data_IF_299607240948
#
_entry.id   IF_299607240948
#
_cell.length_a   1.000
_cell.length_b   1.000
_cell.length_c   1.000
_cell.angle_alpha   90.00
_cell.angle_beta   90.00
_cell.angle_gamma   90.00
#
_symmetry.space_group_name_H-M   'P 1'
#
loop_
_entity.id
_entity.type
_entity.pdbx_description
1 polymer ?
#
# COMPACT_ATOMS: atom_id res chain seq x y z
N UNK A 1 20.24 42.43 1.96
CA UNK A 1 21.58 41.89 1.38
C UNK A 1 21.43 40.95 1.94
N UNK A 2 21.57 40.16 2.81
CA UNK A 2 21.63 38.63 3.57
C UNK A 2 19.94 38.61 3.88
N UNK A 3 19.29 39.70 4.77
CA UNK A 3 17.87 39.25 4.82
C UNK A 3 16.90 39.57 3.60
N UNK A 4 17.28 39.51 2.52
CA UNK A 4 16.36 39.53 1.86
C UNK A 4 15.76 38.10 1.22
N UNK A 5 14.61 38.13 1.42
CA UNK A 5 13.39 36.83 1.61
C UNK A 5 14.30 36.02 0.29
N UNK A 6 14.80 36.53 -0.78
CA UNK A 6 14.86 35.74 -1.57
C UNK A 6 16.04 34.89 -1.93
N UNK A 7 17.11 36.30 -0.79
CA UNK A 7 18.26 34.86 -0.93
C UNK A 7 17.97 34.25 0.25
N UNK A 8 17.11 34.26 1.01
CA UNK A 8 17.04 33.12 2.44
C UNK A 8 16.63 31.86 1.62
N UNK A 9 15.35 32.39 0.89
CA UNK A 9 14.70 30.96 -0.05
C UNK A 9 16.12 29.87 -0.85
N UNK A 10 17.44 31.06 -1.52
CA UNK A 10 18.37 30.12 -2.01
C UNK A 10 19.11 29.26 -1.04
N UNK A 11 19.31 29.95 0.19
CA UNK A 11 20.05 28.94 0.76
C UNK A 11 19.43 27.75 1.78
N UNK A 12 17.92 28.13 1.68
CA UNK A 12 17.16 27.26 2.30
C UNK A 12 17.11 26.06 1.29
N UNK A 13 16.75 26.06 0.27
CA UNK A 13 16.78 25.41 -1.01
C UNK A 13 17.96 24.51 -0.89
N UNK A 14 19.42 25.13 -1.03
CA UNK A 14 20.62 24.69 -0.79
C UNK A 14 20.76 23.16 0.55
N UNK A 15 20.80 24.26 1.10
CA UNK A 15 20.85 23.37 2.63
C UNK A 15 19.84 21.74 2.33
N UNK A 16 18.30 22.27 1.63
CA UNK A 16 17.51 21.08 1.99
C UNK A 16 18.28 19.62 0.91
N UNK A 17 18.44 20.34 0.02
CA UNK A 17 19.46 19.52 -1.15
C UNK A 17 20.69 18.52 -0.43
N UNK A 18 21.30 19.50 0.21
CA UNK A 18 22.69 18.62 0.69
C UNK A 18 22.25 18.17 1.54
N UNK A 19 21.22 17.86 2.60
CA UNK A 19 20.73 16.95 3.54
C UNK A 19 19.72 15.86 3.23
N UNK A 20 19.35 16.03 2.11
CA UNK A 20 18.58 15.30 0.97
C UNK A 20 19.71 14.16 0.59
N UNK A 21 20.76 15.17 0.10
CA UNK A 21 21.73 13.84 -0.70
C UNK A 21 22.32 13.10 0.42
N UNK A 22 22.74 13.62 1.79
CA UNK A 22 23.22 13.08 2.91
C UNK A 22 22.77 11.91 3.06
N UNK A 23 21.34 12.04 3.38
CA UNK A 23 20.44 11.13 4.09
C UNK A 23 19.76 10.14 2.58
N UNK A 24 20.48 10.32 1.28
CA UNK A 24 19.30 9.65 0.92
C UNK A 24 18.11 9.57 0.39
N UNK A 25 17.58 10.61 0.62
CA UNK A 25 16.13 10.99 1.14
C UNK A 25 15.64 11.75 -0.78
N UNK A 26 15.17 10.59 -1.55
CA UNK A 26 14.77 10.84 -2.59
C UNK A 26 14.06 11.39 -2.85
N UNK A 27 13.59 12.76 -3.20
CA UNK A 27 12.27 13.43 -3.64
C UNK A 27 11.63 12.74 -4.69
N UNK A 28 12.19 12.01 -5.26
CA UNK A 28 11.04 11.03 -5.88
C UNK A 28 9.87 10.32 -5.36
N UNK A 29 9.72 10.50 -4.34
CA UNK A 29 8.63 9.88 -3.73
C UNK A 29 7.32 10.56 -4.57
N UNK A 30 6.79 10.45 -5.63
CA UNK A 30 5.77 10.15 -6.19
C UNK A 30 5.04 9.07 -5.40
N UNK A 31 5.75 8.30 -4.66
CA UNK A 31 4.77 7.59 -3.65
C UNK A 31 3.69 8.12 -3.19
N UNK A 32 2.67 7.95 -3.38
CA UNK A 32 1.28 8.27 -2.41
C UNK A 32 1.64 7.43 -1.43
N UNK A 33 2.02 7.81 -0.44
CA UNK A 33 2.47 7.00 0.80
C UNK A 33 1.18 5.98 1.45
N UNK A 34 1.26 4.79 0.86
CA UNK A 34 0.03 3.67 1.32
C UNK A 34 -0.01 3.80 2.58
N UNK A 35 -1.05 4.51 2.49
CA UNK A 35 -1.28 4.59 4.20
C UNK A 35 -2.36 2.92 4.45
N UNK A 36 -1.47 1.77 5.15
CA UNK A 36 -2.48 0.59 5.63
C UNK A 36 -3.43 1.08 6.12
N UNK A 37 -4.47 0.50 5.92
CA UNK A 37 -5.85 0.29 6.47
C UNK A 37 -6.45 -0.97 6.56
N UNK A 38 -7.93 -1.00 7.44
CA UNK A 38 -8.08 -2.36 7.76
C UNK A 38 -9.54 -2.60 7.17
N UNK A 39 -9.49 -3.57 6.54
CA UNK A 39 -10.24 -4.63 5.76
C UNK A 39 -11.54 -5.40 6.73
N UNK A 40 -12.88 -5.95 6.45
CA UNK A 40 -13.51 -6.92 6.91
C UNK A 40 -13.38 -7.82 5.54
N UNK A 41 -13.40 -9.23 6.37
CA UNK A 41 -14.02 -10.24 4.73
C UNK A 41 -15.07 -10.30 4.96
N UNK A 42 -16.20 -10.06 4.19
CA UNK A 42 -17.63 -10.41 4.07
C UNK A 42 -18.37 -11.25 2.90
N UNK A 43 -17.49 -12.03 2.38
CA UNK A 43 -17.62 -13.40 1.22
C UNK A 43 -18.64 -14.12 1.22
N UNK A 44 -19.76 -14.07 0.47
CA UNK A 44 -20.80 -14.78 0.55
C UNK A 44 -20.48 -16.05 0.44
N UNK A 45 -20.19 -16.60 -0.69
CA UNK A 45 -19.19 -17.50 -0.54
C UNK A 45 -18.41 -18.76 0.39
N UNK A 46 -18.43 -17.63 1.52
CA UNK A 46 -17.82 -18.33 2.85
C UNK A 46 -16.38 -18.32 2.91
N UNK A 47 -15.56 -17.98 2.10
CA UNK A 47 -14.13 -17.94 2.17
C UNK A 47 -13.69 -17.30 1.28
N UNK A 48 -12.09 -16.86 1.65
CA UNK A 48 -11.80 -16.05 0.18
C UNK A 48 -10.43 -16.39 0.44
N UNK A 49 -10.15 -16.75 -1.27
CA UNK A 49 -8.71 -17.28 -1.46
C UNK A 49 -7.17 -16.64 -1.06
N UNK A 50 -6.28 -16.99 -0.78
CA UNK A 50 -4.77 -15.96 -0.38
C UNK A 50 -4.37 -16.68 -1.45
N UNK A 51 -3.80 -15.88 -1.91
CA UNK A 51 -2.52 -16.00 -3.74
C UNK A 51 -1.27 -15.50 -2.94
N UNK A 52 -0.10 -16.55 -3.34
CA UNK A 52 1.39 -15.81 -3.58
C UNK A 52 1.26 -14.87 -4.38
N UNK A 53 1.07 -14.37 -4.90
CA UNK A 53 1.50 -13.25 -6.38
C UNK A 53 -0.32 -12.90 -6.52
N UNK A 54 -0.06 -10.97 -6.76
CA UNK A 54 -1.66 -10.38 -7.16
C UNK A 54 -2.28 -11.14 -8.70
N UNK A 55 -1.97 -12.51 -8.66
CA UNK A 55 -2.28 -12.26 -10.15
C UNK A 55 -3.37 -13.41 -9.85
N UNK A 56 -4.82 -13.26 -10.88
CA UNK A 56 -6.09 -14.46 -10.74
C UNK A 56 -5.38 -15.63 -11.69
N UNK A 57 -4.49 -15.64 -13.09
CA UNK A 57 -3.94 -16.88 -13.76
C UNK A 57 -2.64 -17.61 -13.31
N UNK A 58 -2.11 -17.06 -12.77
CA UNK A 58 -0.83 -17.30 -12.12
C UNK A 58 -0.10 -17.45 -11.32
N UNK A 59 -0.87 -17.95 -10.21
CA UNK A 59 -0.39 -17.50 -8.61
C UNK A 59 -1.40 -19.17 -8.08
N UNK A 60 -0.32 -19.59 -7.23
CA UNK A 60 -0.51 -20.18 -6.06
C UNK A 60 -1.42 -19.74 -4.83
N UNK A 61 -2.48 -20.52 -4.63
CA UNK A 61 -3.06 -20.65 -3.50
C UNK A 61 -2.97 -21.06 -2.63
N UNK A 62 -2.22 -20.08 -1.54
CA UNK A 62 -1.20 -20.88 -0.15
C UNK A 62 -2.28 -20.55 0.93
N UNK A 63 -3.00 -20.36 1.17
CA UNK A 63 -4.39 -20.48 2.10
C UNK A 63 -5.35 -19.67 1.90
N UNK A 64 -6.47 -19.84 2.60
CA UNK A 64 -8.15 -19.27 2.68
C UNK A 64 -8.17 -18.87 3.90
N UNK A 65 -8.99 -17.68 3.73
CA UNK A 65 -9.81 -16.76 4.80
C UNK A 65 -11.26 -17.01 4.85
N UNK A 66 -11.55 -17.98 5.90
CA UNK A 66 -13.40 -17.94 5.92
C UNK A 66 -13.78 -16.56 6.28
N UNK A 67 -14.94 -16.58 5.71
CA UNK A 67 -15.87 -15.34 5.51
C UNK A 67 -16.11 -15.00 7.35
N UNK A 68 -15.31 -14.67 8.15
CA UNK A 68 -15.23 -14.23 9.43
C UNK A 68 -15.84 -12.87 9.72
N UNK A 69 -15.82 -12.62 10.85
CA UNK A 69 -15.90 -11.06 11.44
C UNK A 69 -14.34 -10.31 11.66
N UNK A 70 -13.52 -11.42 11.83
CA UNK A 70 -12.26 -11.29 11.65
C UNK A 70 -11.62 -9.48 10.58
N UNK A 71 -10.87 -8.36 11.50
CA UNK A 71 -10.41 -7.74 10.88
C UNK A 71 -8.61 -7.84 10.03
N UNK A 72 -8.38 -7.41 9.10
CA UNK A 72 -7.07 -7.55 8.38
C UNK A 72 -6.55 -6.30 7.72
N UNK A 73 -5.27 -6.21 8.08
CA UNK A 73 -4.75 -4.53 7.54
C UNK A 73 -3.97 -4.89 6.74
N UNK A 74 -4.75 -4.47 5.53
CA UNK A 74 -3.50 -4.09 4.14
C UNK A 74 -2.58 -2.97 3.80
N UNK A 75 -1.46 -3.75 3.54
CA UNK A 75 0.19 -2.83 3.60
C UNK A 75 0.34 -2.82 2.33
N UNK A 76 -0.58 -2.94 1.42
CA UNK A 76 -0.14 -2.85 0.02
C UNK A 76 -1.68 -3.01 -0.75
N UNK A 77 -1.13 -2.68 -1.84
CA UNK A 77 -2.05 -2.42 -3.08
C UNK A 77 -1.61 -2.95 -4.53
N UNK A 78 -1.96 -3.51 -5.11
CA UNK A 78 -1.56 -3.86 -6.82
C UNK A 78 -2.85 -3.86 -7.53
N UNK A 79 -3.32 -3.59 -8.90
CA UNK A 79 -4.15 -3.83 -9.42
C UNK A 79 -3.64 -4.66 -10.69
N UNK A 80 -4.24 -5.43 -11.20
CA UNK A 80 -3.51 -6.53 -11.91
C UNK A 80 -4.72 -6.97 -12.58
N UNK A 81 -5.01 -6.66 -13.96
CA UNK A 81 -6.11 -7.54 -15.11
C UNK A 81 -7.10 -7.01 -14.23
N UNK A 82 -7.71 -5.41 -14.10
CA UNK A 82 -8.79 -4.95 -13.36
C UNK A 82 -9.43 -5.16 -12.34
N UNK A 83 -8.46 -6.29 -11.22
CA UNK A 83 -8.47 -6.65 -9.92
C UNK A 83 -7.84 -6.02 -9.26
N UNK A 84 -8.58 -5.30 -7.64
CA UNK A 84 -7.59 -5.03 -7.05
C UNK A 84 -7.31 -6.03 -5.99
N UNK A 85 -5.75 -6.36 -5.52
CA UNK A 85 -5.54 -6.90 -4.53
C UNK A 85 -5.02 -5.88 -3.37
N UNK A 86 -4.61 -7.01 -1.92
CA UNK A 86 -4.02 -6.47 -1.31
C UNK A 86 -3.43 -7.41 -0.59
N UNK A 87 -2.16 -7.18 -0.43
CA UNK A 87 -1.16 -7.72 0.60
C UNK A 87 -1.64 -7.26 1.75
N UNK A 88 -1.44 -8.88 3.03
CA UNK A 88 -1.83 -9.03 4.27
C UNK A 88 -0.81 -8.25 5.21
N UNK A 89 -0.78 -7.86 5.83
CA UNK A 89 0.08 -7.17 7.03
C UNK A 89 0.71 -8.53 7.84
N UNK A 90 0.03 -9.91 8.13
CA UNK A 90 0.06 -11.02 8.68
C UNK A 90 1.34 -11.72 7.37
N UNK A 91 1.65 -11.32 5.96
CA UNK A 91 2.71 -11.82 5.26
C UNK A 91 1.62 -13.06 4.81
N UNK A 92 0.69 -13.79 4.96
CA UNK A 92 -0.06 -14.74 4.38
C UNK A 92 -0.50 -14.91 2.89
N UNK A 93 -0.35 -13.44 2.36
CA UNK A 93 -0.06 -13.13 1.02
C UNK A 93 -1.03 -12.15 0.36
N UNK A 94 -1.85 -12.39 -0.76
CA UNK A 94 -2.80 -11.08 -1.45
C UNK A 94 -3.75 -11.37 -1.46
N UNK A 95 -4.87 -11.08 -0.90
CA UNK A 95 -6.61 -11.14 -0.87
C UNK A 95 -6.89 -10.52 -2.20
N UNK A 96 -8.21 -10.92 -2.76
CA UNK A 96 -9.15 -9.70 -3.60
C UNK A 96 -9.81 -8.52 -2.44
N UNK A 97 -9.73 -7.76 -3.45
CA UNK A 97 -10.29 -6.53 -2.17
C UNK A 97 -11.44 -5.92 -3.08
N UNK A 98 -12.16 -6.70 -3.91
CA UNK A 98 -13.66 -6.66 -4.91
C UNK A 98 -14.69 -6.40 -3.48
N UNK A 99 -15.49 -5.10 -3.86
CA UNK A 99 -16.68 -5.12 -2.86
C UNK A 99 -17.35 -6.37 -2.33
N UNK A 100 -17.62 -7.07 -3.28
CA UNK A 100 -18.54 -8.45 -2.77
C UNK A 100 -17.52 -9.17 -2.05
N UNK A 101 -16.23 -9.43 -1.70
CA UNK A 101 -15.61 -9.96 -0.57
C UNK A 101 -14.76 -9.05 0.39
N UNK A 102 -14.71 -8.02 0.59
CA UNK A 102 -13.93 -7.23 1.38
C UNK A 102 -14.85 -5.92 1.75
N UNK A 103 -15.03 -5.43 3.00
CA UNK A 103 -15.62 -3.89 3.66
C UNK A 103 -14.27 -3.51 3.83
N UNK A 104 -14.10 -2.37 3.02
CA UNK A 104 -13.12 -1.55 4.33
C UNK A 104 -14.16 -0.72 5.39
N UNK A 105 -13.40 -0.79 6.60
CA UNK A 105 -13.31 -0.39 7.41
C UNK A 105 -12.90 1.46 8.12
#
# INVERSE_FOLDING_TARGET
FLLDDENLKKIAVAEADIIAEYFNISSDDNTVSFKPYCVKVISDDGFINIRKTPNWENSDIVGQIPSSNIKYTIIKEKMLDGVKFGKLKSGAGWISLHEKYVKKL
#
